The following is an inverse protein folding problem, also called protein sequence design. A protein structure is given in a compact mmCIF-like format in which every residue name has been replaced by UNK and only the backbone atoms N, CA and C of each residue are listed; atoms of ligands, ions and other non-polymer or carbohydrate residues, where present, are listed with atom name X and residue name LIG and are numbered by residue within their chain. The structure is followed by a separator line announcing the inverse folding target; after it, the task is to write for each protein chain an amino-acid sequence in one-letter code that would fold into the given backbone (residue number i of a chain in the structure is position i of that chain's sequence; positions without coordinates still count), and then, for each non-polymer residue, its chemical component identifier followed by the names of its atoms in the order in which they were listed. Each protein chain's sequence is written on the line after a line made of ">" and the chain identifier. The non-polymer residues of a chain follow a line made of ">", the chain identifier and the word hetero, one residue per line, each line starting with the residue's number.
data_IF_606191950664
#
_entry.id   IF_606191950664
#
_cell.length_a   1.000
_cell.length_b   1.000
_cell.length_c   1.000
_cell.angle_alpha   90.00
_cell.angle_beta   90.00
_cell.angle_gamma   90.00
#
_symmetry.space_group_name_H-M   'P 1'
#
loop_
_entity.id
_entity.type
_entity.pdbx_description
1 polymer ?
#
# COMPACT_ATOMS: atom_id res chain seq x y z
N UNK A 1 1.39 32.53 -12.47
CA UNK A 1 0.33 31.33 -12.01
C UNK A 1 0.07 30.16 -12.76
N UNK A 2 -0.02 29.23 -12.31
CA UNK A 2 0.11 27.62 -12.59
C UNK A 2 -1.57 27.12 -12.70
N UNK A 3 -2.25 26.76 -13.61
CA UNK A 3 -3.29 25.83 -13.65
C UNK A 3 -3.46 24.90 -13.68
N UNK A 4 -4.61 23.88 -13.01
CA UNK A 4 -4.87 22.67 -12.62
C UNK A 4 -5.29 22.37 -13.95
N UNK A 5 -5.08 21.41 -15.00
CA UNK A 5 -5.51 20.53 -16.15
C UNK A 5 -6.59 20.09 -15.58
N UNK A 6 -7.94 20.14 -16.38
CA UNK A 6 -8.88 19.13 -15.84
C UNK A 6 -9.01 17.87 -16.72
N UNK A 7 -8.10 17.61 -17.95
CA UNK A 7 -8.00 16.25 -18.43
C UNK A 7 -6.93 15.24 -17.91
N UNK A 8 -5.92 16.00 -17.33
CA UNK A 8 -4.70 15.12 -16.67
C UNK A 8 -4.18 15.22 -15.34
N UNK A 9 -4.91 16.22 -14.61
CA UNK A 9 -4.27 16.58 -13.33
C UNK A 9 -2.59 17.73 -13.41
N UNK A 10 -2.35 17.75 -14.42
CA UNK A 10 -0.82 17.95 -14.60
C UNK A 10 -0.90 19.38 -14.50
N UNK A 11 0.16 20.21 -13.77
CA UNK A 11 -0.26 21.71 -14.11
C UNK A 11 -0.22 22.46 -15.38
N UNK A 12 -0.68 23.19 -16.02
CA UNK A 12 -0.62 24.55 -17.28
C UNK A 12 -0.52 25.59 -16.88
N UNK A 13 0.23 26.41 -18.05
CA UNK A 13 0.62 28.11 -17.79
C UNK A 13 -0.99 28.53 -18.25
N UNK A 14 -0.73 29.83 -17.78
CA UNK A 14 -2.32 30.40 -17.88
C UNK A 14 -2.63 31.21 -19.56
N UNK A 15 -1.49 30.78 -20.22
CA UNK A 15 -1.27 31.25 -21.19
C UNK A 15 -1.34 30.28 -22.41
N UNK A 16 -1.11 29.13 -21.74
CA UNK A 16 -0.90 28.15 -22.76
C UNK A 16 -2.60 27.17 -23.78
N UNK A 17 -2.32 27.13 -25.13
CA UNK A 17 -2.70 26.46 -25.51
C UNK A 17 -3.75 24.87 -25.25
N UNK A 18 -5.24 25.18 -25.70
CA UNK A 18 -5.97 23.79 -24.93
C UNK A 18 -5.55 22.43 -25.59
N UNK A 19 -5.11 21.72 -24.73
CA UNK A 19 -4.43 20.45 -25.13
C UNK A 19 -2.91 19.97 -25.03
N UNK A 20 -2.10 21.17 -24.43
CA UNK A 20 -1.16 21.57 -23.90
C UNK A 20 -0.94 21.68 -22.27
N UNK A 21 -0.63 20.59 -21.40
CA UNK A 21 -0.34 20.74 -20.56
C UNK A 21 0.72 20.13 -19.77
N UNK A 22 2.30 20.74 -20.07
CA UNK A 22 3.17 20.24 -19.71
C UNK A 22 4.19 21.34 -19.09
N UNK A 23 3.50 21.70 -17.79
CA UNK A 23 4.50 22.75 -16.84
C UNK A 23 5.60 22.40 -16.24
N UNK A 24 6.91 22.01 -17.22
CA UNK A 24 7.87 20.70 -17.13
C UNK A 24 7.59 19.71 -16.54
N UNK A 25 6.19 18.85 -16.82
CA UNK A 25 5.62 17.58 -16.58
C UNK A 25 5.59 17.96 -14.76
N UNK A 26 5.42 18.83 -14.35
CA UNK A 26 4.92 18.85 -12.84
C UNK A 26 3.18 18.40 -13.01
N UNK A 27 2.72 17.29 -12.05
CA UNK A 27 1.28 16.98 -11.87
C UNK A 27 1.06 17.66 -10.62
N UNK A 28 0.17 18.02 -10.55
CA UNK A 28 -0.84 18.53 -9.00
C UNK A 28 -1.21 16.72 -8.63
N UNK A 29 0.01 16.36 -7.79
CA UNK A 29 -0.24 14.83 -6.81
C UNK A 29 -1.18 14.84 -5.85
N UNK A 30 -2.01 14.59 -5.72
CA UNK A 30 -3.11 14.08 -4.65
C UNK A 30 -2.32 14.17 -3.78
N UNK A 31 -2.90 15.00 -2.73
CA UNK A 31 -2.37 15.00 -1.29
C UNK A 31 -2.55 13.50 -0.96
N UNK A 32 -1.47 12.74 -0.30
CA UNK A 32 -1.23 11.91 0.43
C UNK A 32 -1.87 12.05 1.92
N UNK A 33 -3.14 10.74 1.98
CA UNK A 33 -3.59 10.95 3.46
C UNK A 33 -2.02 10.90 4.58
N UNK A 34 -2.24 12.21 5.10
CA UNK A 34 -1.02 12.25 6.59
C UNK A 34 -0.95 11.40 7.29
N UNK A 35 0.20 10.78 7.44
CA UNK A 35 0.24 9.54 8.28
C UNK A 35 -0.19 9.71 9.83
N UNK A 36 -1.03 8.99 11.00
CA UNK A 36 -0.96 9.51 12.35
C UNK A 36 0.15 9.76 12.71
N UNK A 37 0.78 10.45 13.81
CA UNK A 37 1.95 10.48 14.92
C UNK A 37 1.55 9.22 15.64
N UNK A 38 2.26 8.47 16.27
CA UNK A 38 4.29 9.03 16.18
C UNK A 38 4.62 8.58 14.39
N UNK A 39 3.68 7.59 13.58
CA UNK A 39 4.58 7.12 12.49
C UNK A 39 5.00 8.00 11.37
N UNK A 40 4.07 9.16 11.11
CA UNK A 40 4.99 10.55 10.58
C UNK A 40 6.28 11.15 11.05
N UNK A 41 6.50 11.44 11.65
CA UNK A 41 7.66 11.92 12.43
C UNK A 41 8.64 10.46 12.48
N UNK A 42 8.35 9.37 12.63
CA UNK A 42 9.18 8.18 12.41
C UNK A 42 9.87 8.02 11.00
N UNK A 43 8.81 8.20 10.51
CA UNK A 43 8.95 7.73 8.71
C UNK A 43 9.79 9.40 8.27
N UNK A 44 9.30 10.27 8.25
CA UNK A 44 10.18 11.35 8.00
C UNK A 44 11.80 11.79 8.61
N UNK A 45 12.55 11.13 9.74
CA UNK A 45 13.35 11.26 10.54
C UNK A 45 13.30 12.21 11.44
N UNK A 46 11.78 12.70 12.05
CA UNK A 46 11.78 13.81 12.91
C UNK A 46 12.03 13.31 14.01
N UNK A 47 11.71 12.03 14.72
CA UNK A 47 11.73 11.33 15.79
C UNK A 47 12.71 11.05 16.27
N UNK A 48 13.34 11.23 17.47
CA UNK A 48 14.62 10.40 18.15
C UNK A 48 14.94 9.17 17.49
N UNK A 49 13.55 8.02 17.40
CA UNK A 49 13.94 7.30 17.54
C UNK A 49 13.56 6.38 15.63
N UNK A 50 13.96 7.75 14.74
CA UNK A 50 13.63 7.06 13.39
C UNK A 50 14.33 5.98 13.05
N UNK A 51 15.59 6.32 13.16
CA UNK A 51 16.73 5.28 12.77
C UNK A 51 16.79 3.80 13.16
N UNK A 52 16.25 3.76 14.51
CA UNK A 52 15.96 2.45 14.82
C UNK A 52 14.99 1.71 13.74
N UNK A 53 13.44 2.89 13.68
CA UNK A 53 12.68 2.68 13.57
C UNK A 53 12.51 1.81 12.05
N UNK A 54 13.17 2.44 11.65
CA UNK A 54 13.21 2.56 10.00
C UNK A 54 14.14 0.80 9.68
N UNK A 55 15.49 0.87 10.57
CA UNK A 55 16.25 -0.13 10.41
C UNK A 55 15.57 -1.33 10.83
N UNK A 56 14.43 -1.20 11.71
CA UNK A 56 13.42 -2.42 11.88
C UNK A 56 12.85 -2.89 10.76
N UNK A 57 12.03 -1.59 9.98
CA UNK A 57 11.42 -2.12 9.26
C UNK A 57 11.66 -2.85 7.87
N UNK A 58 13.33 -1.91 7.84
CA UNK A 58 14.56 -2.61 6.56
C UNK A 58 14.67 -3.69 6.78
N UNK A 59 15.43 -4.34 8.20
CA UNK A 59 15.11 -6.14 8.38
C UNK A 59 14.11 -6.66 8.21
N UNK A 60 12.72 -6.10 8.50
CA UNK A 60 11.25 -7.15 8.27
C UNK A 60 11.21 -7.36 6.99
N UNK A 61 11.57 -6.36 6.19
CA UNK A 61 11.34 -6.26 5.14
C UNK A 61 12.04 -7.25 3.92
N UNK A 62 13.78 -7.34 4.23
CA UNK A 62 14.43 -7.91 3.97
C UNK A 62 13.81 -9.70 4.11
N UNK A 63 13.40 -9.93 5.12
CA UNK A 63 13.70 -11.36 6.12
C UNK A 63 12.56 -11.58 5.02
N UNK A 64 11.30 -10.36 5.04
CA UNK A 64 9.56 -11.20 4.63
C UNK A 64 9.36 -11.16 3.41
N UNK A 65 10.06 -10.54 2.33
CA UNK A 65 10.42 -9.94 1.24
C UNK A 65 8.87 -9.00 0.85
N UNK A 66 9.03 -9.05 -0.81
CA UNK A 66 7.76 -8.00 -0.92
C UNK A 66 6.56 -8.66 -0.31
N UNK A 67 5.40 -7.45 0.13
CA UNK A 67 4.33 -7.65 0.61
C UNK A 67 3.07 -7.75 -0.66
N UNK A 68 3.42 -7.37 -1.56
CA UNK A 68 2.45 -7.42 -2.92
C UNK A 68 3.58 -8.77 -3.73
N UNK A 69 2.50 -9.40 -4.14
CA UNK A 69 2.71 -10.84 -5.20
C UNK A 69 3.34 -9.62 -6.68
N UNK A 70 4.26 -10.55 -7.00
CA UNK A 70 4.79 -10.43 -8.37
C UNK A 70 3.73 -10.46 -9.22
N UNK A 71 3.63 -9.93 -10.91
CA UNK A 71 2.89 -10.23 -11.61
C UNK A 71 3.18 -11.37 -12.04
N UNK A 72 1.83 -12.43 -12.14
CA UNK A 72 1.74 -13.56 -12.45
C UNK A 72 2.14 -14.61 -11.38
N UNK A 73 2.56 -14.27 -10.24
CA UNK A 73 2.99 -15.33 -8.77
C UNK A 73 1.32 -14.89 -7.76
N UNK A 74 0.82 -16.31 -7.54
CA UNK A 74 0.33 -16.49 -6.45
C UNK A 74 0.39 -15.62 -5.06
N UNK A 75 0.01 -14.81 -5.08
CA UNK A 75 0.66 -14.54 -2.89
C UNK A 75 0.59 -15.09 -2.18
N UNK A 76 2.17 -15.59 -1.77
CA UNK A 76 1.96 -16.00 -0.17
C UNK A 76 1.96 -15.75 1.06
N UNK A 77 1.91 -16.03 1.97
CA UNK A 77 2.02 -16.03 3.31
C UNK A 77 1.40 -14.30 3.94
N UNK A 78 2.30 -13.80 3.88
CA UNK A 78 1.95 -12.80 4.46
C UNK A 78 0.53 -11.88 3.31
N UNK A 79 1.55 -11.79 2.20
CA UNK A 79 0.56 -11.11 0.51
C UNK A 79 -0.51 -11.71 0.31
N UNK A 80 -1.28 -12.61 1.30
CA UNK A 80 -2.29 -13.10 1.24
C UNK A 80 -3.47 -11.82 1.67
N UNK A 81 -3.32 -11.22 2.74
CA UNK A 81 -3.63 -10.10 3.56
C UNK A 81 -3.68 -9.34 2.96
N UNK A 82 -3.16 -8.86 1.55
CA UNK A 82 -3.51 -7.29 0.61
C UNK A 82 -3.99 -8.13 -0.26
N UNK A 83 -4.61 -9.09 -0.52
CA UNK A 83 -5.51 -9.55 -1.69
C UNK A 83 -6.74 -8.69 -1.49
N UNK A 84 -7.07 -7.78 -0.60
CA UNK A 84 -8.31 -7.29 -0.17
C UNK A 84 -9.77 -8.12 -0.48
N UNK A 85 -9.86 -9.23 -0.46
CA UNK A 85 -11.19 -10.04 -0.52
C UNK A 85 -11.09 -11.77 0.30
N UNK A 86 -11.55 -11.27 1.21
CA UNK A 86 -11.61 -12.38 2.32
C UNK A 86 -11.61 -14.29 1.45
N UNK A 87 -12.90 -14.18 0.42
CA UNK A 87 -12.85 -15.14 0.08
C UNK A 87 -11.23 -16.02 -1.07
N UNK A 88 -11.00 -14.38 -1.95
CA UNK A 88 -10.10 -15.39 -2.47
C UNK A 88 -8.67 -15.36 -1.70
N UNK A 89 -8.58 -14.91 -0.26
CA UNK A 89 -7.60 -14.81 1.13
C UNK A 89 -7.93 -16.76 1.21
N UNK A 90 -8.67 -16.80 2.26
CA UNK A 90 -9.31 -18.33 2.08
C UNK A 90 -9.02 -19.39 0.96
N UNK A 91 -9.31 -19.03 -0.04
CA UNK A 91 -9.24 -19.89 -1.24
C UNK A 91 -7.87 -20.39 -1.18
N UNK A 92 -6.97 -19.22 -0.99
CA UNK A 92 -5.22 -19.05 -1.52
C UNK A 92 -4.94 -19.83 -0.20
N UNK A 93 -5.16 -19.64 1.17
CA UNK A 93 -4.35 -20.58 2.46
C UNK A 93 -4.86 -21.52 2.29
N UNK A 94 -6.27 -22.17 1.65
CA UNK A 94 -6.90 -24.05 1.55
C UNK A 94 -5.76 -24.08 0.32
N UNK A 95 -5.27 -23.76 -0.37
CA UNK A 95 -4.01 -24.14 -1.33
C UNK A 95 -2.67 -24.33 -1.02
N UNK A 96 -2.25 -23.25 -0.22
CA UNK A 96 -0.85 -23.65 0.52
C UNK A 96 -0.44 -24.98 1.28
N UNK A 97 -2.13 -25.11 2.34
CA UNK A 97 -1.87 -25.57 3.82
C UNK A 97 -3.11 -27.05 3.65
N UNK A 98 -2.40 -27.72 2.61
CA UNK A 98 -3.78 -28.81 2.48
C UNK A 98 -3.93 -29.80 3.47
N UNK A 99 -5.18 -30.31 3.39
CA UNK A 99 -5.53 -30.47 4.71
C UNK A 99 -6.61 -29.75 5.31
N UNK A 100 -6.79 -28.37 5.07
CA UNK A 100 -7.30 -27.40 6.22
C UNK A 100 -8.72 -27.10 5.75
N UNK A 101 -9.89 -27.76 6.64
CA UNK A 101 -11.25 -27.00 5.84
C UNK A 101 -10.97 -25.44 5.67
N UNK A 102 -12.17 -25.42 4.79
CA UNK A 102 -12.07 -23.73 4.28
C UNK A 102 -12.90 -23.26 5.25
N UNK A 103 -13.88 -23.78 6.37
CA UNK A 103 -14.74 -23.19 7.21
C UNK A 103 -14.04 -23.10 8.51
N UNK A 104 -12.62 -23.68 9.11
CA UNK A 104 -11.76 -22.94 10.05
C UNK A 104 -11.09 -22.12 9.40
N UNK A 105 -10.82 -21.82 8.22
CA UNK A 105 -9.83 -21.03 7.79
C UNK A 105 -10.78 -19.93 7.76
N UNK A 106 -12.00 -19.89 7.31
CA UNK A 106 -12.75 -18.26 7.47
C UNK A 106 -12.96 -17.90 8.92
N UNK A 107 -13.39 -18.92 9.29
CA UNK A 107 -13.58 -18.74 11.09
C UNK A 107 -12.67 -17.82 11.79
N UNK A 108 -10.53 -18.53 11.74
CA UNK A 108 -9.98 -17.50 12.26
C UNK A 108 -9.36 -15.93 11.51
N UNK A 109 -10.07 -16.31 9.82
CA UNK A 109 -9.85 -15.03 9.29
C UNK A 109 -10.52 -13.93 10.19
N UNK A 110 -11.58 -13.88 10.49
CA UNK A 110 -12.88 -13.12 10.58
C UNK A 110 -12.25 -12.76 12.18
N UNK A 111 -11.95 -13.73 13.08
CA UNK A 111 -11.69 -13.82 14.60
C UNK A 111 -10.57 -12.49 14.20
N UNK A 112 -9.64 -13.08 13.38
CA UNK A 112 -8.45 -11.95 13.37
C UNK A 112 -8.71 -10.44 12.81
N UNK A 113 -9.31 -10.69 11.98
CA UNK A 113 -9.85 -9.43 11.31
C UNK A 113 -10.47 -8.36 12.30
N UNK A 114 -11.82 -9.16 13.30
CA UNK A 114 -12.49 -8.17 14.06
C UNK A 114 -11.71 -7.63 15.22
N UNK A 115 -10.10 -8.33 15.50
CA UNK A 115 -9.34 -8.52 16.84
C UNK A 115 -8.30 -7.08 16.28
N UNK A 116 -7.94 -6.79 14.95
CA UNK A 116 -6.67 -5.86 14.81
C UNK A 116 -7.20 -5.07 14.13
N UNK A 117 -7.60 -4.41 14.41
CA UNK A 117 -8.41 -2.93 14.63
C UNK A 117 -7.25 -1.59 14.56
#
# INVERSE_FOLDING_TARGET
>A
MSLKCTFSGALKFEAEASGLCCSNGKVSSPELPQLPEPLNSLMEGNHPKSKEFLSMIGQVYDKSGSLMSLPNEEAMFLQIYFLGNEEAEAKRRCKLIPGTTKSLIESLQKMLHENNH
#
